data_IF_469452639715
#
_entry.id   IF_469452639715
#
_cell.length_a   1.000
_cell.length_b   1.000
_cell.length_c   1.000
_cell.angle_alpha   90.00
_cell.angle_beta   90.00
_cell.angle_gamma   90.00
#
_symmetry.space_group_name_H-M   'P 1'
#
loop_
_entity.id
_entity.type
_entity.pdbx_description
1 polymer ?
#
# COMPACT_ATOMS: atom_id res chain seq x y z
N UNK A 1 7.54 -51.52 55.30
CA UNK A 1 8.48 -51.64 54.42
C UNK A 1 8.06 -51.47 52.68
N UNK A 2 8.12 -50.75 52.66
CA UNK A 2 7.26 -50.71 50.47
C UNK A 2 8.66 -50.72 49.89
N UNK A 3 8.16 -51.59 49.15
CA UNK A 3 9.52 -52.06 47.98
C UNK A 3 9.61 -50.74 47.14
N UNK A 4 10.73 -50.63 46.46
CA UNK A 4 11.04 -49.18 45.39
C UNK A 4 11.09 -50.40 43.86
N UNK A 5 10.11 -49.74 42.64
CA UNK A 5 10.09 -50.08 41.80
C UNK A 5 10.83 -49.40 40.70
N UNK A 6 11.60 -49.83 39.58
CA UNK A 6 12.68 -49.17 39.10
C UNK A 6 11.88 -48.34 37.49
N UNK A 7 12.52 -48.04 37.74
CA UNK A 7 12.61 -46.65 36.37
C UNK A 7 13.23 -47.11 35.11
N UNK A 8 12.60 -47.71 34.41
CA UNK A 8 12.69 -47.78 32.72
C UNK A 8 13.05 -46.91 32.12
N UNK A 9 14.25 -46.80 31.56
CA UNK A 9 14.41 -45.56 30.72
C UNK A 9 14.01 -45.66 29.25
N UNK A 10 13.83 -44.49 29.11
CA UNK A 10 12.93 -44.03 27.99
C UNK A 10 14.36 -43.12 27.20
N UNK A 11 15.38 -43.39 26.26
CA UNK A 11 16.10 -42.93 25.55
C UNK A 11 15.05 -42.34 24.14
N UNK A 12 14.44 -41.38 24.16
CA UNK A 12 13.90 -40.83 23.10
C UNK A 12 15.06 -40.35 21.97
N UNK A 13 15.12 -40.82 20.89
CA UNK A 13 16.28 -40.21 19.77
C UNK A 13 15.40 -38.81 19.15
N UNK A 14 16.33 -37.72 19.78
CA UNK A 14 15.66 -36.33 18.98
C UNK A 14 16.10 -36.26 18.22
N UNK A 15 15.88 -36.94 16.55
CA UNK A 15 16.25 -36.54 15.48
C UNK A 15 15.92 -35.12 15.31
N UNK A 16 16.89 -34.57 14.53
CA UNK A 16 16.68 -32.87 14.53
C UNK A 16 16.51 -32.38 12.85
N UNK A 17 15.69 -32.76 12.58
CA UNK A 17 15.09 -32.20 11.37
C UNK A 17 15.28 -30.69 11.01
N UNK A 18 16.68 -30.59 10.46
CA UNK A 18 16.45 -29.35 9.80
C UNK A 18 15.86 -29.14 8.72
N UNK A 19 14.41 -28.09 8.96
CA UNK A 19 13.75 -28.54 7.85
C UNK A 19 14.63 -26.30 7.52
N UNK A 20 15.22 -27.12 6.19
CA UNK A 20 15.47 -25.80 5.02
C UNK A 20 14.51 -24.94 5.29
N UNK A 21 14.54 -23.80 5.24
CA UNK A 21 13.43 -23.30 4.93
C UNK A 21 13.90 -22.28 3.64
N UNK A 22 13.19 -22.85 2.91
CA UNK A 22 12.84 -22.54 1.58
C UNK A 22 11.79 -21.24 2.10
N UNK A 23 12.60 -20.14 1.44
CA UNK A 23 11.01 -18.83 1.47
C UNK A 23 9.74 -19.53 0.65
N UNK A 24 9.36 -19.38 1.16
CA UNK A 24 7.73 -19.44 0.81
C UNK A 24 7.83 -19.14 -1.05
N UNK A 25 7.28 -20.30 -2.00
CA UNK A 25 7.26 -19.49 -3.61
C UNK A 25 6.75 -18.86 -3.86
N UNK A 26 5.63 -18.51 -2.69
CA UNK A 26 4.39 -17.40 -2.76
C UNK A 26 5.25 -16.33 -2.78
N UNK A 27 5.63 -15.91 -1.31
CA UNK A 27 6.49 -14.65 -1.23
C UNK A 27 7.53 -14.05 -2.31
N UNK A 28 8.43 -15.14 -3.29
CA UNK A 28 9.05 -14.75 -4.37
C UNK A 28 8.25 -14.47 -5.76
N UNK A 29 7.20 -14.93 -5.89
CA UNK A 29 6.21 -14.87 -6.66
C UNK A 29 5.73 -13.55 -6.61
N UNK A 30 4.98 -12.99 -5.21
CA UNK A 30 4.41 -12.13 -5.06
C UNK A 30 5.46 -10.68 -5.65
N UNK A 31 6.70 -10.85 -5.26
CA UNK A 31 7.51 -9.68 -5.41
C UNK A 31 7.94 -9.62 -7.09
N UNK A 32 7.66 -10.96 -7.36
CA UNK A 32 8.34 -11.05 -9.14
C UNK A 32 6.74 -10.34 -9.74
N UNK A 33 5.82 -10.54 -9.23
CA UNK A 33 4.53 -9.85 -9.97
C UNK A 33 4.06 -8.33 -9.53
N UNK A 34 4.34 -8.32 -8.64
CA UNK A 34 4.76 -6.93 -7.78
C UNK A 34 5.54 -5.66 -9.05
N UNK A 35 6.82 -6.33 -9.05
CA UNK A 35 7.86 -5.89 -10.40
C UNK A 35 7.42 -5.38 -11.22
N UNK A 36 6.56 -6.73 -12.51
CA UNK A 36 6.08 -6.31 -13.77
C UNK A 36 5.04 -5.36 -13.68
N UNK A 37 3.97 -4.79 -12.69
CA UNK A 37 3.28 -4.21 -12.58
C UNK A 37 3.42 -2.86 -12.42
N UNK A 38 4.40 -2.29 -11.91
CA UNK A 38 5.15 -1.42 -11.18
C UNK A 38 5.71 -0.66 -13.33
N UNK A 39 6.50 -1.39 -13.54
CA UNK A 39 7.02 -2.03 -15.08
C UNK A 39 5.77 -1.02 -15.96
N UNK A 40 4.22 -2.09 -16.27
CA UNK A 40 3.45 -1.82 -17.08
C UNK A 40 2.46 -0.83 -16.46
N UNK A 41 2.46 -0.43 -15.80
CA UNK A 41 1.97 1.60 -15.10
C UNK A 41 2.68 2.20 -15.41
N UNK A 42 4.01 1.92 -15.08
CA UNK A 42 5.21 2.80 -15.56
C UNK A 42 5.39 3.32 -17.65
N UNK A 43 5.02 2.00 -18.07
CA UNK A 43 5.10 2.04 -19.50
C UNK A 43 3.58 2.46 -20.14
N UNK A 44 2.77 2.47 -19.58
CA UNK A 44 1.11 2.54 -20.04
C UNK A 44 1.35 4.22 -19.78
N UNK A 45 2.11 4.64 -18.23
CA UNK A 45 2.33 6.06 -18.10
C UNK A 45 2.70 7.14 -19.23
N UNK A 46 3.72 6.39 -19.42
CA UNK A 46 4.90 7.27 -20.51
C UNK A 46 4.07 6.99 -21.53
N UNK A 47 3.81 6.04 -22.37
CA UNK A 47 3.07 5.60 -23.45
C UNK A 47 2.58 6.71 -23.50
N UNK A 48 1.17 6.90 -22.70
CA UNK A 48 0.18 8.21 -22.80
C UNK A 48 0.86 9.48 -22.92
N UNK A 49 1.79 9.83 -21.66
CA UNK A 49 2.67 11.13 -21.60
C UNK A 49 3.03 11.35 -22.68
N UNK A 50 3.73 10.41 -23.55
CA UNK A 50 4.72 10.85 -24.90
C UNK A 50 3.74 10.76 -25.97
N UNK A 51 2.73 11.01 -25.86
CA UNK A 51 1.44 11.13 -27.00
C UNK A 51 0.71 11.85 -26.78
N UNK A 52 0.99 12.85 -25.57
CA UNK A 52 0.50 14.15 -25.45
C UNK A 52 -1.23 13.89 -24.83
N UNK A 53 -1.19 12.40 -24.76
CA UNK A 53 -2.75 12.20 -24.23
C UNK A 53 -3.08 11.96 -22.75
N UNK A 54 -2.14 12.31 -21.70
CA UNK A 54 -2.33 12.54 -19.85
C UNK A 54 -1.25 14.03 -20.13
N UNK A 55 -1.90 15.60 -19.22
CA UNK A 55 -0.99 16.67 -19.73
C UNK A 55 -0.07 16.15 -18.65
N UNK A 56 0.77 16.93 -17.94
CA UNK A 56 2.07 17.27 -17.17
C UNK A 56 1.17 17.12 -15.63
N UNK A 57 1.00 15.74 -14.81
CA UNK A 57 0.62 15.42 -13.39
C UNK A 57 -0.71 16.25 -13.37
N UNK A 58 -1.99 16.77 -14.26
CA UNK A 58 -2.75 16.97 -13.99
C UNK A 58 -3.96 16.46 -13.39
N UNK A 59 -4.22 16.46 -12.52
CA UNK A 59 -5.89 16.16 -11.76
C UNK A 59 -6.66 16.15 -12.56
N UNK A 60 -7.49 15.03 -12.76
CA UNK A 60 -8.85 15.35 -13.71
C UNK A 60 -9.83 15.91 -12.98
N UNK A 61 -10.47 16.68 -13.55
CA UNK A 61 -11.34 18.09 -13.31
C UNK A 61 -12.49 17.18 -12.30
N UNK A 62 -13.33 16.03 -12.19
CA UNK A 62 -14.00 15.45 -12.01
C UNK A 62 -13.60 15.08 -10.81
N UNK A 63 -12.20 14.65 -10.37
CA UNK A 63 -12.28 14.18 -8.99
C UNK A 63 -10.61 15.61 -8.23
N UNK A 64 -11.08 16.79 -8.69
CA UNK A 64 -10.12 17.94 -8.17
C UNK A 64 -10.34 18.01 -7.09
N UNK A 65 -11.72 18.76 -6.38
CA UNK A 65 -12.71 19.14 -5.30
C UNK A 65 -12.64 17.85 -4.44
N UNK A 66 -12.92 16.67 -4.68
CA UNK A 66 -13.20 15.59 -3.83
C UNK A 66 -11.56 15.28 -3.14
N UNK A 67 -10.22 14.94 -4.24
CA UNK A 67 -9.16 14.72 -3.81
C UNK A 67 -8.69 15.95 -2.53
N UNK A 68 -8.80 17.53 -2.96
CA UNK A 68 -8.97 18.71 -1.85
C UNK A 68 -9.35 18.48 -0.65
N UNK A 69 -10.65 18.00 -1.13
CA UNK A 69 -11.50 17.81 0.42
C UNK A 69 -11.37 16.89 1.55
N UNK A 70 -10.98 15.49 0.76
CA UNK A 70 -10.43 14.05 1.70
C UNK A 70 -8.87 14.33 2.03
N UNK A 71 -8.30 14.62 1.42
CA UNK A 71 -6.59 15.34 2.22
C UNK A 71 -6.73 16.40 2.66
N UNK A 72 -7.63 16.80 3.10
CA UNK A 72 -7.60 18.01 4.46
C UNK A 72 -7.97 16.99 5.51
N UNK A 73 -8.49 16.18 5.63
CA UNK A 73 -8.78 15.10 6.68
C UNK A 73 -7.54 14.86 7.80
N UNK A 74 -6.36 14.53 6.88
CA UNK A 74 -5.14 13.65 7.14
C UNK A 74 -4.12 15.23 6.85
N UNK A 75 -4.13 15.66 7.69
CA UNK A 75 -2.79 17.00 8.05
C UNK A 75 -1.48 16.53 7.32
N UNK A 76 -0.93 15.37 7.79
CA UNK A 76 0.24 14.96 7.32
C UNK A 76 0.07 14.22 5.68
N UNK A 77 -0.98 14.25 4.89
CA UNK A 77 -0.53 13.84 3.65
C UNK A 77 -1.27 15.18 2.86
N UNK A 78 -0.49 16.02 2.34
CA UNK A 78 -1.58 16.94 1.82
C UNK A 78 -1.71 16.88 0.50
N UNK A 79 -2.88 17.97 -0.20
CA UNK A 79 -3.40 17.41 -0.94
C UNK A 79 -2.99 17.27 -2.44
N UNK A 80 -1.47 17.52 -2.77
CA UNK A 80 -1.15 17.64 -4.15
C UNK A 80 0.30 16.27 -3.69
N UNK A 81 0.68 15.79 -2.62
CA UNK A 81 0.75 14.87 -2.28
C UNK A 81 -0.22 13.73 -2.52
N UNK A 82 -1.10 13.77 -2.02
CA UNK A 82 -2.28 12.79 -2.47
C UNK A 82 -2.98 12.22 -3.60
N UNK A 83 -3.08 13.58 -4.26
CA UNK A 83 -3.39 13.43 -5.81
C UNK A 83 -2.06 12.88 -6.44
N UNK A 84 -0.65 13.03 -6.26
CA UNK A 84 0.17 12.46 -6.74
C UNK A 84 0.38 10.95 -6.46
N UNK A 85 -0.40 10.65 -5.19
CA UNK A 85 -0.56 8.86 -4.46
C UNK A 85 -1.29 8.85 -5.31
N UNK A 86 -2.74 8.68 -5.68
CA UNK A 86 -3.78 8.64 -6.66
C UNK A 86 -3.32 8.23 -7.88
N UNK A 87 -2.26 9.14 -8.34
CA UNK A 87 -1.48 9.39 -9.90
C UNK A 87 -0.76 8.11 -10.22
N UNK A 88 -0.07 7.56 -9.04
CA UNK A 88 0.71 6.91 -8.89
C UNK A 88 0.27 5.54 -8.67
N UNK A 89 -0.92 5.21 -8.44
CA UNK A 89 -1.67 3.48 -7.82
C UNK A 89 -2.09 2.99 -9.16
N UNK A 90 -2.99 4.45 -9.81
CA UNK A 90 -3.61 3.99 -11.33
C UNK A 90 -3.54 4.61 -12.31
N UNK A 91 -2.92 6.02 -12.17
CA UNK A 91 -3.17 7.21 -13.32
C UNK A 91 -4.51 7.23 -13.62
N UNK A 92 -5.34 7.35 -12.08
CA UNK A 92 -6.39 8.13 -12.57
C UNK A 92 -7.67 7.05 -13.00
N UNK A 93 -7.56 5.80 -13.39
CA UNK A 93 -8.54 4.75 -13.55
C UNK A 93 -8.92 3.77 -12.56
N UNK A 94 -10.39 4.42 -12.65
CA UNK A 94 -11.47 3.70 -11.22
C UNK A 94 -11.22 2.00 -11.86
N UNK A 95 -11.44 1.90 -13.09
CA UNK A 95 -11.35 0.34 -13.31
C UNK A 95 -10.08 -0.55 -12.99
N UNK A 96 -8.56 0.13 -12.61
CA UNK A 96 -7.57 -0.18 -12.36
C UNK A 96 -7.61 -1.71 -11.76
N UNK A 97 -6.96 -3.11 -11.96
CA UNK A 97 -6.78 -3.96 -11.03
C UNK A 97 -5.35 -4.61 -12.03
N UNK A 98 -4.57 -4.43 -10.63
CA UNK A 98 -3.74 -5.20 -10.43
C UNK A 98 -3.20 -6.36 -10.80
N UNK A 99 -2.15 -7.24 -10.94
CA UNK A 99 -2.05 -8.49 -11.36
C UNK A 99 -2.56 -8.80 -9.56
N UNK A 100 -1.77 -8.43 -8.62
CA UNK A 100 -1.57 -8.93 -7.23
C UNK A 100 -3.25 -8.78 -6.36
N UNK A 101 -4.50 -8.43 -7.57
CA UNK A 101 -5.72 -7.80 -7.08
C UNK A 101 -5.81 -6.87 -6.35
N UNK A 102 -5.10 -5.77 -6.34
CA UNK A 102 -5.34 -4.28 -5.92
C UNK A 102 -6.21 -3.36 -7.03
N UNK A 103 -7.32 -3.24 -6.57
CA UNK A 103 -8.51 -2.56 -7.14
C UNK A 103 -8.62 -1.16 -7.15
N UNK A 104 -9.59 -0.79 -8.31
CA UNK A 104 -9.84 0.67 -8.28
C UNK A 104 -8.80 2.29 -8.66
N UNK A 105 -9.30 3.44 -8.75
CA UNK A 105 -8.42 4.51 -8.41
C UNK A 105 -7.48 4.59 -7.30
N UNK A 106 -7.70 3.66 -6.20
CA UNK A 106 -7.28 4.08 -5.10
C UNK A 106 -5.72 2.58 -4.85
N UNK A 107 -6.09 1.81 -5.46
CA UNK A 107 -5.43 0.09 -5.34
C UNK A 107 -5.36 -0.31 -4.48
N UNK A 108 -6.64 -0.60 -3.73
CA UNK A 108 -7.03 -1.15 -2.45
C UNK A 108 -7.10 -2.51 -2.59
N UNK A 109 -6.27 -3.46 -1.71
CA UNK A 109 -6.50 -4.75 -1.54
C UNK A 109 -7.76 -5.24 -1.27
N UNK A 110 -8.45 -6.54 -1.31
CA UNK A 110 -9.71 -6.66 -0.94
C UNK A 110 -9.75 -6.92 0.41
N UNK A 111 -8.67 -7.14 1.21
CA UNK A 111 -8.54 -7.09 2.78
C UNK A 111 -8.87 -6.32 3.27
N UNK A 112 -7.91 -4.70 2.87
CA UNK A 112 -7.48 -3.75 3.15
C UNK A 112 -9.20 -2.68 3.14
N UNK A 113 -9.80 -3.38 2.21
CA UNK A 113 -10.86 -2.38 1.56
C UNK A 113 -12.34 -3.28 2.61
N UNK A 114 -12.61 -4.54 2.91
CA UNK A 114 -12.94 -4.60 4.00
C UNK A 114 -12.92 -4.00 4.73
N UNK A 115 -11.56 -3.31 5.70
CA UNK A 115 -11.54 -2.71 7.09
C UNK A 115 -11.84 -1.58 6.69
N UNK A 116 -11.39 -0.71 5.61
CA UNK A 116 -11.34 0.63 5.38
C UNK A 116 -12.09 1.50 4.47
N UNK A 117 -12.97 0.33 3.24
CA UNK A 117 -14.09 0.55 2.41
C UNK A 117 -14.91 1.56 3.31
N UNK A 118 -15.29 2.67 2.79
CA UNK A 118 -16.53 3.16 3.56
C UNK A 118 -17.31 3.92 2.32
N UNK A 119 -18.89 3.46 1.98
CA UNK A 119 -19.99 4.34 1.30
C UNK A 119 -19.75 6.31 1.83
N UNK A 120 -19.06 6.47 0.57
CA UNK A 120 -18.71 8.18 0.90
C UNK A 120 -19.94 8.91 0.22
N UNK A 121 -20.67 8.39 -0.97
CA UNK A 121 -21.17 9.39 -1.49
C UNK A 121 -22.75 8.70 -0.98
N UNK A 122 -22.58 8.03 -0.33
CA UNK A 122 -23.87 7.44 0.11
C UNK A 122 -25.34 6.59 -0.73
N UNK A 123 -24.86 5.84 -1.55
CA UNK A 123 -25.62 5.45 -2.60
C UNK A 123 -26.24 3.60 -1.78
N UNK A 124 -25.61 3.71 -0.45
CA UNK A 124 -25.61 2.32 0.07
C UNK A 124 -24.50 1.17 0.12
N UNK A 125 -23.66 1.49 -0.88
CA UNK A 125 -22.49 0.53 -1.36
C UNK A 125 -21.15 0.82 -1.11
N UNK A 126 -20.20 0.28 -0.51
CA UNK A 126 -18.90 0.61 -0.26
C UNK A 126 -18.47 -0.10 -1.82
N UNK A 127 -17.76 0.30 -2.67
CA UNK A 127 -17.21 -0.25 -3.86
C UNK A 127 -15.64 0.77 -4.23
N UNK A 128 -14.67 -0.28 -4.04
CA UNK A 128 -13.06 -0.21 -4.48
C UNK A 128 -13.15 0.64 -6.02
N UNK A 129 -14.18 0.59 -6.44
CA UNK A 129 -14.30 0.54 -8.06
C UNK A 129 -15.26 2.33 -8.38
N UNK A 130 -15.92 2.67 -7.31
CA UNK A 130 -16.19 3.76 -7.43
C UNK A 130 -15.24 4.89 -6.47
N UNK A 131 -15.11 5.89 -7.36
CA UNK A 131 -13.89 7.10 -7.31
C UNK A 131 -14.39 7.51 -5.65
N UNK A 132 -15.48 8.05 -5.39
CA UNK A 132 -15.87 8.71 -4.38
C UNK A 132 -15.68 8.08 -3.17
N UNK A 133 -16.00 6.57 -2.89
CA UNK A 133 -15.46 5.70 -2.42
C UNK A 133 -14.19 5.40 -1.95
N UNK A 134 -13.69 4.95 -3.11
CA UNK A 134 -11.96 5.03 -3.14
C UNK A 134 -11.75 5.99 -2.61
N UNK A 135 -11.65 7.15 -2.83
CA UNK A 135 -10.50 8.50 -3.00
C UNK A 135 -10.81 8.62 -1.39
N UNK A 136 -12.24 8.98 -0.36
CA UNK A 136 -12.36 9.33 0.97
C UNK A 136 -11.80 8.23 1.50
N UNK A 137 -11.75 7.02 1.12
CA UNK A 137 -11.09 5.48 2.36
C UNK A 137 -9.85 5.76 2.11
N UNK A 138 -9.16 6.46 0.68
CA UNK A 138 -7.25 5.94 0.54
C UNK A 138 -7.22 7.32 1.69
N UNK A 139 -7.91 8.42 1.76
CA UNK A 139 -7.50 9.33 2.60
C UNK A 139 -7.54 9.52 4.00
N UNK A 140 -8.28 8.42 4.55
CA UNK A 140 -8.64 7.82 5.55
C UNK A 140 -8.02 6.89 5.80
N UNK A 141 -7.42 5.40 5.39
CA UNK A 141 -6.33 4.59 5.43
C UNK A 141 -4.82 5.63 5.41
N UNK A 142 -4.63 6.89 4.95
CA UNK A 142 -3.45 7.63 5.21
C UNK A 142 -3.57 7.64 6.49
N UNK A 143 -4.63 8.66 7.26
CA UNK A 143 -4.64 9.02 8.32
C UNK A 143 -4.48 7.90 9.29
N UNK A 144 -5.11 6.88 9.58
CA UNK A 144 -4.54 5.61 10.47
C UNK A 144 -2.93 5.28 10.06
N UNK A 145 -2.72 5.08 9.12
CA UNK A 145 -1.43 4.93 9.00
C UNK A 145 -0.50 6.09 9.55
N UNK A 146 -0.76 7.24 9.29
CA UNK A 146 -0.07 8.26 9.83
C UNK A 146 -0.22 7.89 11.28
N UNK A 147 -1.35 7.67 12.21
CA UNK A 147 -1.20 7.67 13.32
C UNK A 147 -0.57 6.40 13.91
N UNK A 148 -0.72 5.14 13.33
CA UNK A 148 0.01 4.22 13.80
C UNK A 148 1.66 4.07 13.19
N UNK A 149 1.81 4.79 12.56
CA UNK A 149 3.51 5.10 12.80
C UNK A 149 3.71 6.35 13.67
N UNK A 150 3.05 7.18 13.76
CA UNK A 150 3.30 8.33 14.28
C UNK A 150 4.97 8.27 16.03
N UNK A 151 5.40 7.45 16.01
CA UNK A 151 6.08 7.18 17.09
C UNK A 151 7.49 6.44 16.24
N UNK A 152 7.35 6.18 15.27
CA UNK A 152 8.56 6.02 13.98
C UNK A 152 9.22 6.71 13.90
N UNK A 153 10.77 7.09 14.12
CA UNK A 153 11.48 7.86 13.73
C UNK A 153 11.69 8.35 12.10
N UNK A 154 12.18 9.22 11.77
CA UNK A 154 12.27 9.90 10.13
C UNK A 154 11.09 10.83 9.53
N UNK A 155 10.56 10.60 8.32
CA UNK A 155 9.65 11.88 8.24
C UNK A 155 8.51 11.27 8.16
N UNK A 156 7.36 12.34 8.60
CA UNK A 156 6.52 11.32 9.01
C UNK A 156 5.32 11.27 7.54
N UNK A 157 5.74 11.86 6.49
CA UNK A 157 5.00 11.99 5.27
C UNK A 157 5.42 10.40 4.68
N UNK A 158 6.85 10.58 4.77
CA UNK A 158 7.89 8.79 3.88
C UNK A 158 7.01 7.76 4.98
N UNK A 159 7.23 7.94 6.18
CA UNK A 159 6.58 6.66 6.62
C UNK A 159 5.26 6.62 6.38
N UNK A 160 4.00 7.76 6.37
CA UNK A 160 2.74 7.35 6.14
C UNK A 160 2.96 6.53 4.41
N UNK A 161 3.60 6.98 3.79
CA UNK A 161 3.39 6.65 2.32
C UNK A 161 3.98 5.05 2.06
N UNK A 162 4.82 5.07 3.00
CA UNK A 162 5.88 3.94 2.97
C UNK A 162 4.57 2.89 3.67
N UNK A 163 3.63 3.05 4.46
CA UNK A 163 3.03 1.90 5.12
C UNK A 163 1.45 1.64 4.61
N UNK A 164 1.20 2.99 3.72
CA UNK A 164 0.28 2.80 2.74
C UNK A 164 0.75 1.51 1.74
N UNK A 165 1.62 1.16 0.77
CA UNK A 165 2.56 0.80 0.21
C UNK A 165 2.84 -0.94 0.96
N UNK A 166 3.45 -0.86 1.82
CA UNK A 166 4.25 -2.19 2.53
C UNK A 166 3.73 -2.67 3.69
N UNK A 167 2.33 -2.03 3.99
CA UNK A 167 1.90 -2.12 5.82
C UNK A 167 2.43 -1.31 7.15
N UNK A 168 1.95 -0.49 7.95
CA UNK A 168 2.43 0.12 8.52
C UNK A 168 3.01 -1.02 9.73
N UNK A 169 2.92 -2.03 9.93
CA UNK A 169 3.75 -2.87 10.62
C UNK A 169 5.11 -3.25 10.03
N UNK A 170 5.27 -3.63 8.57
CA UNK A 170 6.31 -3.29 8.16
C UNK A 170 7.30 -1.89 8.25
N UNK A 171 6.89 -1.02 8.60
CA UNK A 171 7.57 0.38 8.74
C UNK A 171 7.73 0.31 9.98
N UNK A 172 6.87 -0.41 11.27
CA UNK A 172 7.21 0.01 12.55
C UNK A 172 8.48 -0.89 12.98
N UNK A 173 8.30 -2.56 12.12
CA UNK A 173 9.75 -3.27 12.43
C UNK A 173 10.50 -2.37 11.63
N UNK A 174 10.88 -1.76 10.61
CA UNK A 174 12.28 -1.58 10.29
C UNK A 174 12.69 -0.31 10.61
N UNK A 175 12.20 0.91 11.63
CA UNK A 175 11.92 1.75 12.70
C UNK A 175 12.20 3.03 11.47
N UNK A 176 11.17 2.89 10.38
CA UNK A 176 11.29 3.84 9.39
C UNK A 176 10.57 3.35 7.97
N UNK A 177 10.74 3.95 6.85
CA UNK A 177 10.49 3.53 5.83
C UNK A 177 11.72 2.13 5.10
N UNK A 178 10.91 1.31 5.09
CA UNK A 178 11.55 -0.55 5.10
C UNK A 178 13.14 -0.33 3.46
N UNK A 179 13.86 -0.79 3.44
CA UNK A 179 14.85 -0.92 2.51
C UNK A 179 14.75 -1.72 1.33
N UNK A 180 12.98 -1.40 1.09
CA UNK A 180 12.67 -2.09 0.05
C UNK A 180 12.62 -1.12 -1.88
N UNK A 181 13.19 -1.76 -2.63
CA UNK A 181 13.34 -1.15 -3.58
C UNK A 181 12.46 -0.18 -4.37
N UNK A 182 11.20 -1.24 -4.00
CA UNK A 182 9.62 -0.60 -4.72
C UNK A 182 9.41 0.28 -3.60
N UNK A 183 9.46 0.04 -2.41
CA UNK A 183 8.75 1.45 -1.08
C UNK A 183 9.21 2.20 -1.32
N UNK A 184 10.97 2.26 -1.53
CA UNK A 184 11.97 3.23 -1.66
C UNK A 184 11.21 3.94 -2.97
N UNK A 185 11.45 3.81 -3.79
CA UNK A 185 10.78 3.82 -5.24
C UNK A 185 9.49 4.60 -5.11
N UNK A 186 8.47 3.93 -5.08
CA UNK A 186 7.31 4.22 -4.44
C UNK A 186 7.10 5.81 -3.47
N UNK A 187 7.51 5.82 -2.86
CA UNK A 187 7.71 7.48 -1.69
C UNK A 187 8.11 8.26 -2.60
N UNK A 188 9.70 7.85 -2.97
CA UNK A 188 10.44 9.07 -3.76
C UNK A 188 9.29 9.59 -5.27
N UNK A 189 9.27 8.54 -5.86
CA UNK A 189 8.30 8.83 -7.07
C UNK A 189 7.43 9.95 -6.31
N UNK A 190 6.01 9.57 -5.64
CA UNK A 190 5.14 10.52 -5.12
C UNK A 190 5.76 11.78 -4.66
N UNK A 191 6.63 12.07 -3.75
CA UNK A 191 7.16 13.08 -3.41
C UNK A 191 7.62 14.30 -4.42
N UNK A 192 8.33 13.22 -5.53
CA UNK A 192 8.64 14.38 -6.60
C UNK A 192 7.70 14.83 -7.63
N UNK A 193 6.75 14.10 -7.55
CA UNK A 193 5.44 14.02 -8.55
C UNK A 193 4.69 14.87 -8.12
N UNK A 194 4.60 14.95 -6.66
CA UNK A 194 3.86 16.34 -5.87
C UNK A 194 4.34 17.58 -6.17
N UNK A 195 5.21 17.55 -6.96
CA UNK A 195 6.10 19.51 -6.98
C UNK A 195 5.74 19.69 -8.20
N UNK A 196 5.08 18.67 -9.17
CA UNK A 196 4.77 18.99 -10.57
C UNK A 196 3.03 19.06 -10.70
N UNK A 197 2.37 18.56 -9.57
CA UNK A 197 0.48 18.14 -9.21
C UNK A 197 0.22 19.30 -9.23
N UNK A 198 -0.97 19.76 -10.27
CA UNK A 198 -1.79 20.91 -10.49
C UNK A 198 -2.63 20.72 -10.15
N UNK A 199 -3.88 21.64 -9.16
CA UNK A 199 -5.24 21.33 -8.34
C UNK A 199 -5.68 22.47 -8.80
#
# INVERSE_FOLDING_TARGET
>A
MPGSLPMSGYRGVMAGSRKGGTLPVVLVVTLLILGIVGAGAYFGYGFLHARGLIGPDEVPEQYRSLVVKAAKQCPVIPPKVFAAQLASESAWDPNAVSPAGAEGIAQFMPATWKEFGIDADGDGTADPFDPDDAIVSAALLNCVNADLVAEVPGDPLRNTLAAYNAGFNTVIRYDGVPPFPETLSYVDKIIKRAQSIVL
#
